data_IF_654605785905
#
_entry.id   IF_654605785905
#
_cell.length_a   1.000
_cell.length_b   1.000
_cell.length_c   1.000
_cell.angle_alpha   90.00
_cell.angle_beta   90.00
_cell.angle_gamma   90.00
#
_symmetry.space_group_name_H-M   'P 1'
#
loop_
_entity.id
_entity.type
_entity.pdbx_description
1 polymer ?
#
# COMPACT_ATOMS: atom_id res chain seq x y z
N UNK A 1 60.24 -3.14 -45.92
CA UNK A 1 60.04 -2.70 -43.99
C UNK A 1 58.30 -2.18 -44.26
N UNK A 2 57.61 -2.70 -43.23
CA UNK A 2 56.18 -2.36 -43.32
C UNK A 2 55.58 -2.76 -42.09
N UNK A 3 56.27 -1.95 -40.87
CA UNK A 3 55.26 -2.41 -40.03
C UNK A 3 53.79 -2.18 -39.56
N UNK A 4 53.09 -3.21 -39.17
CA UNK A 4 51.32 -3.90 -39.31
C UNK A 4 50.99 -2.75 -37.95
N UNK A 5 49.76 -1.84 -38.56
CA UNK A 5 49.01 -0.91 -37.52
C UNK A 5 48.16 -2.11 -36.59
N UNK A 6 48.62 -2.23 -35.04
CA UNK A 6 47.62 -2.68 -34.29
C UNK A 6 46.56 -2.00 -33.62
N UNK A 7 45.09 -2.99 -34.16
CA UNK A 7 44.12 -2.76 -34.31
C UNK A 7 43.46 -2.46 -32.66
N UNK A 8 43.50 -1.12 -31.65
CA UNK A 8 43.06 -1.62 -30.49
C UNK A 8 41.53 -2.30 -30.18
N UNK A 9 41.52 -3.11 -29.58
CA UNK A 9 39.74 -3.84 -29.42
C UNK A 9 39.17 -2.54 -28.63
N UNK A 10 37.86 -2.50 -28.78
CA UNK A 10 37.25 -1.87 -28.40
C UNK A 10 36.58 -2.33 -26.51
N UNK A 11 37.37 -1.60 -25.72
CA UNK A 11 36.99 -1.96 -24.38
C UNK A 11 35.43 -2.01 -24.12
N UNK A 12 34.94 -3.05 -23.51
CA UNK A 12 33.22 -2.79 -23.51
C UNK A 12 33.23 -2.91 -22.02
N UNK A 13 33.35 -1.53 -21.54
CA UNK A 13 33.23 -0.78 -20.36
C UNK A 13 32.01 -2.02 -19.67
N UNK A 14 32.00 -3.01 -18.82
CA UNK A 14 30.71 -3.55 -18.00
C UNK A 14 30.51 -3.30 -16.96
N UNK A 15 29.42 -2.62 -17.40
CA UNK A 15 28.76 -1.67 -16.02
C UNK A 15 28.12 -2.92 -15.48
N UNK A 16 28.35 -2.94 -14.00
CA UNK A 16 27.52 -3.56 -13.09
C UNK A 16 26.38 -3.42 -13.03
N UNK A 17 26.00 -5.17 -13.51
CA UNK A 17 24.48 -5.78 -13.51
C UNK A 17 23.80 -5.78 -11.87
N UNK A 18 23.41 -4.48 -11.67
CA UNK A 18 22.41 -3.71 -10.29
C UNK A 18 21.92 -4.48 -10.01
N UNK A 19 22.16 -6.12 -9.15
CA UNK A 19 20.71 -6.89 -8.71
C UNK A 19 19.12 -6.52 -8.14
N UNK A 20 18.40 -6.62 -9.40
CA UNK A 20 17.27 -5.76 -8.81
C UNK A 20 16.44 -7.27 -8.38
N UNK A 21 16.63 -8.42 -7.75
CA UNK A 21 16.60 -9.50 -7.02
C UNK A 21 16.10 -9.12 -5.99
N UNK A 22 16.71 -8.44 -4.78
CA UNK A 22 16.11 -7.96 -3.42
C UNK A 22 14.88 -7.13 -3.65
N UNK A 23 14.97 -5.69 -4.11
CA UNK A 23 13.94 -5.04 -4.72
C UNK A 23 13.11 -5.88 -5.33
N UNK A 24 12.58 -6.76 -5.95
CA UNK A 24 11.70 -7.17 -6.42
C UNK A 24 10.86 -8.36 -4.86
N UNK A 25 12.27 -9.02 -4.45
CA UNK A 25 11.74 -10.46 -3.31
C UNK A 25 11.06 -9.10 -2.55
N UNK A 26 11.49 -7.84 -1.95
CA UNK A 26 10.79 -6.95 -0.62
C UNK A 26 9.11 -6.57 -1.74
N UNK A 27 9.30 -6.16 -2.95
CA UNK A 27 7.75 -6.29 -3.22
C UNK A 27 6.89 -6.98 -3.22
N UNK A 28 7.33 -8.10 -3.79
CA UNK A 28 6.06 -9.17 -3.55
C UNK A 28 6.14 -9.69 -2.30
N UNK A 29 6.83 -9.38 -1.05
CA UNK A 29 6.60 -9.79 0.32
C UNK A 29 5.59 -8.94 0.75
N UNK A 30 6.00 -7.27 0.05
CA UNK A 30 4.99 -6.74 0.60
C UNK A 30 3.43 -6.33 -0.25
N UNK A 31 3.52 -6.95 -0.93
CA UNK A 31 1.76 -7.23 -1.26
C UNK A 31 1.23 -8.46 -1.00
N UNK A 32 2.41 -9.30 -0.59
CA UNK A 32 1.47 -10.56 0.22
C UNK A 32 1.08 -10.51 1.30
N UNK A 33 1.75 -9.43 2.12
CA UNK A 33 1.64 -8.97 3.74
C UNK A 33 0.20 -8.02 3.35
N UNK A 34 0.38 -7.09 3.13
CA UNK A 34 -0.75 -6.56 2.55
C UNK A 34 -2.17 -6.93 1.78
N UNK A 35 -1.79 -8.03 1.01
CA UNK A 35 -3.12 -8.73 0.45
C UNK A 35 -3.54 -9.59 1.10
N UNK A 36 -2.45 -10.06 2.65
CA UNK A 36 -3.11 -10.56 3.87
C UNK A 36 -4.15 -10.13 4.62
N UNK A 37 -3.19 -8.73 4.86
CA UNK A 37 -4.01 -7.79 5.67
C UNK A 37 -5.22 -7.68 5.71
N UNK A 38 -5.38 -7.34 3.94
CA UNK A 38 -6.79 -7.08 3.38
C UNK A 38 -7.96 -8.07 3.48
N UNK A 39 -7.27 -9.42 3.31
CA UNK A 39 -8.25 -10.53 3.24
C UNK A 39 -8.67 -10.40 4.33
N UNK A 40 -7.60 -10.74 5.74
CA UNK A 40 -8.41 -10.67 6.92
C UNK A 40 -9.32 -9.67 7.46
N UNK A 41 -9.05 -8.34 6.83
CA UNK A 41 -10.39 -6.92 7.04
C UNK A 41 -11.13 -7.80 6.38
N UNK A 42 -11.43 -7.91 5.59
CA UNK A 42 -12.98 -8.20 4.50
C UNK A 42 -13.95 -9.07 5.29
N UNK A 43 -12.99 -10.07 5.33
CA UNK A 43 -13.45 -11.42 6.95
C UNK A 43 -14.12 -10.59 7.97
N UNK A 44 -13.29 -9.86 8.60
CA UNK A 44 -13.57 -9.36 10.03
C UNK A 44 -14.80 -7.91 9.72
N UNK A 45 -14.53 -7.28 8.91
CA UNK A 45 -15.80 -6.21 8.37
C UNK A 45 -17.47 -7.00 8.65
N UNK A 46 -17.48 -7.45 7.84
CA UNK A 46 -18.83 -8.15 7.28
C UNK A 46 -19.56 -8.86 8.65
N UNK A 47 -18.31 -9.84 9.37
CA UNK A 47 -18.86 -10.74 10.51
C UNK A 47 -18.94 -9.24 11.59
N UNK A 48 -18.02 -8.24 12.09
CA UNK A 48 -18.30 -7.41 13.26
C UNK A 48 -19.77 -6.77 13.08
N UNK A 49 -20.31 -6.29 11.84
CA UNK A 49 -21.14 -5.71 11.16
C UNK A 49 -22.36 -6.50 11.48
N UNK A 50 -22.47 -7.63 11.29
CA UNK A 50 -23.50 -8.74 11.66
C UNK A 50 -23.90 -8.69 12.95
N UNK A 51 -22.71 -9.20 13.69
CA UNK A 51 -22.46 -9.38 15.40
C UNK A 51 -22.91 -7.75 15.95
N UNK A 52 -22.71 -6.51 15.46
CA UNK A 52 -23.11 -5.46 15.95
C UNK A 52 -24.78 -5.34 15.59
N UNK A 53 -25.59 -6.01 14.78
CA UNK A 53 -27.56 -5.71 14.54
C UNK A 53 -27.24 -4.62 14.15
N UNK A 54 -26.82 -3.67 12.59
CA UNK A 54 -26.38 -2.78 12.37
C UNK A 54 -27.90 -2.95 11.78
N UNK A 55 -29.04 -1.51 11.65
CA UNK A 55 -30.29 -1.02 10.94
C UNK A 55 -29.42 -0.49 9.68
N UNK A 56 -30.97 -0.66 8.66
CA UNK A 56 -29.95 -0.39 7.33
C UNK A 56 -29.79 1.50 7.00
N UNK A 57 -30.46 2.00 7.83
CA UNK A 57 -29.68 3.23 8.26
C UNK A 57 -28.37 3.51 8.67
N UNK A 58 -28.36 2.65 9.74
CA UNK A 58 -26.60 2.71 10.11
C UNK A 58 -25.81 2.06 9.14
N UNK A 59 -26.34 1.14 8.25
CA UNK A 59 -24.93 0.52 7.40
C UNK A 59 -25.24 1.95 6.00
N UNK A 60 -26.34 2.46 5.65
CA UNK A 60 -25.74 3.57 4.54
C UNK A 60 -24.82 4.96 5.35
N UNK A 61 -25.03 4.69 7.19
CA UNK A 61 -23.89 6.15 7.34
C UNK A 61 -22.71 5.56 7.63
N UNK A 62 -21.97 4.29 7.67
CA UNK A 62 -20.85 3.71 7.40
C UNK A 62 -20.43 3.91 6.50
N UNK A 63 -20.80 3.83 5.52
CA UNK A 63 -20.55 3.68 3.49
C UNK A 63 -20.18 5.24 3.68
N UNK A 64 -21.47 6.07 4.16
CA UNK A 64 -21.18 7.62 4.19
C UNK A 64 -19.22 8.08 4.54
N UNK A 65 -19.45 7.50 6.49
CA UNK A 65 -18.53 7.58 6.97
C UNK A 65 -16.70 6.82 6.32
N UNK A 66 -17.63 6.01 5.50
CA UNK A 66 -15.94 5.50 5.01
C UNK A 66 -15.39 6.09 3.52
N UNK A 67 -16.48 6.95 2.93
CA UNK A 67 -16.06 7.53 1.59
C UNK A 67 -15.31 9.15 2.36
N UNK A 68 -16.53 9.53 3.24
CA UNK A 68 -15.65 11.03 3.99
C UNK A 68 -13.98 10.48 4.92
N UNK A 69 -14.21 9.46 4.98
CA UNK A 69 -12.91 9.46 5.85
C UNK A 69 -12.01 9.02 4.86
N UNK A 70 -12.07 8.84 3.80
CA UNK A 70 -11.58 8.36 2.35
C UNK A 70 -11.07 9.46 1.88
N UNK A 71 -12.12 10.38 1.38
CA UNK A 71 -12.17 11.99 0.97
C UNK A 71 -10.66 12.82 1.77
N UNK A 72 -11.41 12.95 2.94
CA UNK A 72 -10.39 13.84 4.23
C UNK A 72 -8.64 13.43 4.34
N UNK A 73 -8.83 11.89 3.97
CA UNK A 73 -7.12 11.60 4.16
C UNK A 73 -6.66 11.15 3.01
N UNK A 74 -7.00 11.49 1.53
CA UNK A 74 -6.69 11.53 0.39
C UNK A 74 -5.48 12.46 0.29
N UNK A 75 -6.20 14.03 0.78
CA UNK A 75 -5.61 15.17 0.88
C UNK A 75 -3.80 15.18 1.87
N UNK A 76 -3.86 14.60 3.01
CA UNK A 76 -2.74 14.41 3.83
C UNK A 76 -1.65 13.46 3.33
N UNK A 77 -2.45 12.26 3.01
CA UNK A 77 -1.94 10.89 2.86
C UNK A 77 -0.52 11.31 1.51
N UNK A 78 -1.01 12.33 0.47
CA UNK A 78 -0.40 12.62 -1.01
C UNK A 78 0.80 13.00 0.00
N UNK A 79 0.42 13.94 0.43
CA UNK A 79 1.44 15.22 1.49
C UNK A 79 2.78 14.74 2.40
N UNK A 80 1.95 13.97 2.97
CA UNK A 80 2.53 12.87 3.88
C UNK A 80 3.90 12.27 3.06
N UNK A 81 3.28 11.21 1.97
CA UNK A 81 4.29 10.41 1.36
C UNK A 81 5.19 11.47 0.66
N UNK A 82 5.10 12.41 0.32
CA UNK A 82 5.76 13.25 -0.62
C UNK A 82 6.96 13.83 0.52
N UNK A 83 6.65 13.81 1.87
CA UNK A 83 7.29 14.63 3.13
C UNK A 83 8.33 13.64 3.38
N UNK A 84 7.74 12.14 3.82
CA UNK A 84 8.71 10.86 4.34
C UNK A 84 9.12 9.91 3.49
N UNK A 85 8.89 10.19 2.34
CA UNK A 85 9.11 8.88 1.09
C UNK A 85 8.29 7.61 0.84
N UNK A 86 8.28 7.02 0.04
CA UNK A 86 7.46 6.16 -0.12
C UNK A 86 7.47 4.53 0.71
N UNK A 87 8.63 4.80 0.85
CA UNK A 87 8.87 3.38 1.96
C UNK A 87 8.04 3.50 3.30
N UNK A 88 8.43 4.44 3.77
CA UNK A 88 7.90 4.99 4.97
C UNK A 88 6.33 5.38 5.03
N UNK A 89 6.28 5.76 3.81
CA UNK A 89 4.57 5.84 4.14
C UNK A 89 3.78 4.13 3.56
N UNK A 90 4.52 3.48 3.33
CA UNK A 90 3.81 2.17 3.80
C UNK A 90 3.69 1.64 4.80
N UNK A 91 4.92 1.60 5.88
CA UNK A 91 5.09 1.47 7.22
C UNK A 91 4.08 2.16 8.11
N UNK A 92 4.09 3.57 7.45
CA UNK A 92 2.93 4.12 8.56
C UNK A 92 1.27 3.50 7.99
N UNK A 93 1.19 3.75 6.70
CA UNK A 93 -0.19 2.92 6.22
C UNK A 93 -0.27 1.52 7.13
N UNK A 94 0.43 0.70 7.29
CA UNK A 94 0.43 -0.58 7.57
C UNK A 94 0.41 -0.24 9.28
N UNK A 95 0.78 0.36 9.94
CA UNK A 95 0.47 0.82 11.33
C UNK A 95 -0.66 1.73 11.42
N UNK A 96 -1.31 2.54 10.88
CA UNK A 96 -3.03 2.71 11.10
C UNK A 96 -3.93 1.87 10.89
N UNK A 97 -3.35 1.05 9.81
CA UNK A 97 -4.59 0.04 9.45
C UNK A 97 -4.23 -0.86 10.95
N UNK A 98 -3.15 -1.36 11.59
CA UNK A 98 -3.18 -2.21 12.93
C UNK A 98 -3.61 -1.58 13.55
N UNK A 99 -3.76 -0.15 13.58
CA UNK A 99 -4.28 0.62 14.79
C UNK A 99 -5.74 0.45 14.88
N UNK A 100 -6.40 0.80 13.03
CA UNK A 100 -7.94 0.41 13.08
C UNK A 100 -8.27 -1.23 13.77
N UNK A 101 -7.17 -1.95 13.52
CA UNK A 101 -7.30 -3.44 13.64
C UNK A 101 -7.99 -3.72 15.18
N UNK A 102 -6.72 -3.42 15.65
CA UNK A 102 -6.98 -2.84 17.37
C UNK A 102 -8.08 -2.34 17.89
N UNK A 103 -8.20 -1.34 17.22
CA UNK A 103 -9.28 -0.45 17.69
C UNK A 103 -10.93 -1.07 17.37
N UNK A 104 -11.19 -2.38 16.51
CA UNK A 104 -12.21 -3.17 16.67
C UNK A 104 -12.12 -3.85 17.64
N UNK A 105 -11.20 -4.34 18.46
CA UNK A 105 -11.29 -4.87 19.68
C UNK A 105 -12.21 -4.55 20.53
N UNK A 106 -12.12 -3.85 20.98
CA UNK A 106 -12.68 -2.32 22.13
C UNK A 106 -14.52 -2.20 21.30
N UNK A 107 -14.38 -2.27 20.21
CA UNK A 107 -15.48 -1.74 19.45
C UNK A 107 -16.31 -3.26 19.24
N UNK A 108 -15.86 -3.93 19.17
CA UNK A 108 -16.44 -5.59 19.03
C UNK A 108 -17.35 -5.79 20.71
N UNK A 109 -16.21 -5.62 21.77
CA UNK A 109 -16.78 -5.74 23.02
C UNK A 109 -17.97 -5.03 23.86
N UNK A 110 -17.87 -3.42 23.51
CA UNK A 110 -18.97 -2.16 23.72
C UNK A 110 -20.14 -2.10 22.64
N UNK A 111 -19.85 -3.02 21.76
CA UNK A 111 -21.12 -2.57 20.69
C UNK A 111 -21.53 -1.72 20.00
N UNK A 112 -20.88 -0.32 20.20
CA UNK A 112 -21.28 0.70 20.37
C UNK A 112 -21.11 1.50 18.28
N UNK A 113 -21.77 2.13 18.06
CA UNK A 113 -22.01 2.16 16.58
C UNK A 113 -21.00 3.35 16.47
N UNK A 114 -21.06 4.36 17.02
CA UNK A 114 -19.67 5.20 16.75
C UNK A 114 -18.52 4.78 16.85
N UNK A 115 -18.36 3.89 18.06
CA UNK A 115 -16.96 3.16 17.83
C UNK A 115 -16.21 2.25 16.82
N UNK A 116 -17.37 1.93 15.87
CA UNK A 116 -17.56 0.61 15.15
C UNK A 116 -17.03 1.66 13.90
N UNK A 117 -17.81 3.07 13.62
CA UNK A 117 -17.49 3.86 12.46
C UNK A 117 -15.73 4.37 12.93
N UNK A 118 -15.21 4.57 13.87
CA UNK A 118 -13.91 5.44 14.15
C UNK A 118 -13.00 4.59 13.71
N UNK A 119 -13.23 3.50 14.40
CA UNK A 119 -12.20 2.39 13.73
C UNK A 119 -12.59 1.43 12.15
N UNK A 120 -13.63 1.74 11.54
CA UNK A 120 -13.59 1.58 10.22
C UNK A 120 -12.87 2.86 9.50
N UNK A 121 -13.46 4.15 9.78
CA UNK A 121 -12.38 5.09 8.97
C UNK A 121 -10.95 5.46 9.46
N UNK A 122 -10.28 4.61 10.73
CA UNK A 122 -8.66 4.76 10.47
C UNK A 122 -8.38 3.80 9.77
N UNK A 123 -9.38 2.33 9.68
CA UNK A 123 -8.86 1.01 9.07
C UNK A 123 -8.96 1.49 7.46
N UNK A 124 -9.83 2.25 6.82
CA UNK A 124 -9.94 2.57 5.61
C UNK A 124 -8.64 3.73 5.17
N UNK A 125 -8.62 4.46 6.17
CA UNK A 125 -7.50 5.75 6.45
C UNK A 125 -5.97 4.92 6.24
N UNK A 126 -5.97 3.55 6.72
CA UNK A 126 -4.59 2.93 6.20
C UNK A 126 -4.60 2.06 5.04
N UNK A 127 -5.48 1.87 5.03
CA UNK A 127 -5.33 1.38 3.06
C UNK A 127 -5.32 2.49 2.44
N UNK A 128 -6.28 3.66 2.38
CA UNK A 128 -5.82 4.66 1.03
C UNK A 128 -4.18 5.11 1.22
N UNK A 129 -3.45 5.12 2.43
CA UNK A 129 -2.27 5.26 2.90
C UNK A 129 -1.17 4.40 2.18
N UNK A 130 -1.50 3.35 2.48
CA UNK A 130 -1.07 1.91 1.52
C UNK A 130 -1.20 1.98 -0.15
N UNK A 131 -2.18 2.21 -0.53
CA UNK A 131 -2.91 2.30 -2.11
C UNK A 131 -1.91 3.82 -2.84
N UNK A 132 -1.94 4.79 -1.62
CA UNK A 132 -1.29 6.40 -2.49
C UNK A 132 -0.17 5.55 -2.23
N UNK A 133 0.75 4.77 -1.07
CA UNK A 133 2.33 5.44 -1.43
C UNK A 133 2.88 3.54 -2.55
N UNK A 134 1.93 2.95 -2.38
CA UNK A 134 2.30 1.37 -2.98
C UNK A 134 2.38 2.05 -4.97
N UNK A 135 1.45 2.68 -5.32
CA UNK A 135 1.78 2.72 -6.36
C UNK A 135 2.57 3.91 -7.16
N UNK A 136 3.39 4.91 -6.45
CA UNK A 136 4.45 5.34 -6.98
C UNK A 136 5.84 4.75 -6.56
N UNK A 137 5.88 4.05 -5.32
CA UNK A 137 6.61 2.60 -4.56
C UNK A 137 7.03 1.73 -5.92
N UNK A 138 6.33 1.42 -6.74
CA UNK A 138 6.04 0.34 -7.65
C UNK A 138 6.60 0.62 -8.74
N UNK A 139 6.31 2.24 -9.37
CA UNK A 139 7.13 2.66 -10.42
C UNK A 139 8.58 2.96 -10.04
N UNK A 140 9.10 3.58 -9.11
CA UNK A 140 10.43 3.75 -8.61
C UNK A 140 11.45 2.49 -8.38
N UNK A 141 10.81 1.13 -8.05
CA UNK A 141 11.35 0.34 -8.15
C UNK A 141 10.94 -0.87 -9.18
N UNK A 142 10.41 -0.45 -10.66
CA UNK A 142 10.02 -0.54 -11.66
C UNK A 142 11.39 -0.70 -12.28
N UNK A 143 12.28 -1.49 -13.24
CA UNK A 143 13.40 -1.25 -13.82
C UNK A 143 12.73 -0.47 -14.90
N UNK A 144 13.17 1.01 -15.44
CA UNK A 144 12.93 1.41 -16.27
C UNK A 144 13.10 1.41 -17.91
N UNK A 145 13.20 -0.08 -17.41
CA UNK A 145 13.02 -1.01 -18.90
C UNK A 145 11.96 -1.95 -19.39
N UNK A 146 10.63 -1.97 -18.26
CA UNK A 146 9.07 -2.40 -18.34
C UNK A 146 8.09 -1.46 -18.58
N UNK A 147 8.70 -0.35 -18.82
CA UNK A 147 7.12 0.46 -19.15
C UNK A 147 6.77 -0.26 -20.63
N UNK A 148 7.28 0.03 -21.64
CA UNK A 148 7.44 -1.12 -22.70
C UNK A 148 6.56 -2.79 -22.96
N UNK A 149 6.46 -3.41 -21.70
CA UNK A 149 5.62 -4.48 -21.86
C UNK A 149 4.12 -4.27 -21.78
N UNK A 150 3.49 -3.58 -21.79
CA UNK A 150 2.33 -3.59 -21.48
C UNK A 150 1.04 -3.25 -22.78
N UNK A 151 1.65 -3.18 -23.82
CA UNK A 151 1.29 -3.43 -25.00
C UNK A 151 1.81 -4.61 -25.83
N UNK A 152 1.25 -5.97 -25.95
CA UNK A 152 0.41 -6.74 -27.17
C UNK A 152 -0.15 -7.94 -26.69
#
# INVERSE_FOLDING_TARGET
MATPISTASPTTLSTPARSYAGPMVLMTLLFLLFGAVTNFNDVLMPYLKDVCQLTDLQSSAVQSAFFGAYFLMSLPAGKLLERLGYQRGIVVGLLVMAGGALLFVPAANTRTFPLFLTALAVLGAGITLLQVAANPYVSVLGPARRAAARVS
#
